data_IF_684416478672
#
_entry.id   IF_684416478672
#
_cell.length_a   1.000
_cell.length_b   1.000
_cell.length_c   1.000
_cell.angle_alpha   90.00
_cell.angle_beta   90.00
_cell.angle_gamma   90.00
#
_symmetry.space_group_name_H-M   'P 1'
#
loop_
_entity.id
_entity.type
_entity.pdbx_description
1 polymer ?
#
# COMPACT_ATOMS: atom_id res chain seq x y z
N UNK A 1 -30.94 33.95 75.92
CA UNK A 1 -31.28 33.57 77.33
C UNK A 1 -32.54 34.20 77.02
N UNK A 2 -33.86 33.11 77.40
CA UNK A 2 -33.48 31.88 77.94
C UNK A 2 -34.99 31.08 77.45
N UNK A 3 -34.85 29.97 76.99
CA UNK A 3 -35.33 28.27 77.61
C UNK A 3 -36.66 28.29 77.77
N UNK A 4 -37.10 26.65 77.68
CA UNK A 4 -38.15 26.10 78.25
C UNK A 4 -39.30 25.87 76.95
N UNK A 5 -39.02 24.46 76.65
CA UNK A 5 -39.97 23.19 77.73
C UNK A 5 -41.16 23.52 77.10
N UNK A 6 -42.02 22.26 76.78
CA UNK A 6 -41.84 20.90 76.53
C UNK A 6 -42.77 20.05 75.91
N UNK A 7 -43.52 18.91 75.99
CA UNK A 7 -44.99 18.47 76.08
C UNK A 7 -45.96 17.89 74.46
N UNK A 8 -45.13 16.69 74.55
CA UNK A 8 -45.72 15.67 74.05
C UNK A 8 -47.25 15.59 74.56
N UNK A 9 -48.38 15.22 73.62
CA UNK A 9 -49.38 14.24 73.92
C UNK A 9 -49.74 12.80 73.00
N UNK A 10 -50.11 12.00 73.14
CA UNK A 10 -50.73 10.92 72.53
C UNK A 10 -51.73 10.73 71.85
N UNK A 11 -52.16 9.86 71.03
CA UNK A 11 -53.28 9.33 71.12
C UNK A 11 -52.67 7.77 69.60
N UNK A 12 -52.90 6.73 70.26
CA UNK A 12 -53.20 5.50 69.54
C UNK A 12 -54.60 5.25 68.92
N UNK A 13 -55.04 4.77 68.05
CA UNK A 13 -55.98 3.79 67.01
C UNK A 13 -55.76 2.78 66.55
N UNK A 14 -56.30 1.55 66.58
CA UNK A 14 -56.02 0.61 66.11
C UNK A 14 -56.27 -0.21 65.11
N UNK A 15 -56.32 -1.31 64.31
CA UNK A 15 -55.86 -1.96 62.70
C UNK A 15 -57.28 -2.11 61.82
N UNK A 16 -57.09 -2.03 60.78
CA UNK A 16 -57.70 -3.20 60.11
C UNK A 16 -56.55 -4.32 58.78
N UNK A 17 -57.17 -5.50 59.40
CA UNK A 17 -57.04 -6.65 58.47
C UNK A 17 -56.73 -6.47 56.98
N UNK A 18 -56.25 -7.76 56.71
CA UNK A 18 -56.44 -8.95 55.22
C UNK A 18 -55.44 -8.36 53.99
N UNK A 19 -54.55 -9.10 53.86
CA UNK A 19 -54.18 -10.38 52.96
C UNK A 19 -53.61 -10.34 51.39
N UNK A 20 -53.30 -11.32 51.02
CA UNK A 20 -51.75 -11.57 50.86
C UNK A 20 -51.33 -11.42 49.45
N UNK A 21 -49.99 -10.94 49.05
CA UNK A 21 -49.63 -11.80 47.68
C UNK A 21 -48.46 -12.33 47.24
N UNK A 22 -47.82 -13.40 47.09
CA UNK A 22 -46.18 -13.69 47.25
C UNK A 22 -46.24 -13.64 45.71
N UNK A 23 -45.85 -12.42 44.93
CA UNK A 23 -45.45 -12.20 44.20
C UNK A 23 -43.97 -13.07 43.23
N UNK A 24 -44.02 -13.99 42.38
CA UNK A 24 -42.99 -14.69 41.64
C UNK A 24 -41.97 -13.81 41.56
N UNK A 25 -40.59 -13.62 41.76
CA UNK A 25 -39.89 -13.20 41.36
C UNK A 25 -39.03 -13.15 40.28
N UNK A 26 -39.85 -12.75 39.11
CA UNK A 26 -39.45 -12.71 37.59
C UNK A 26 -37.56 -12.16 37.53
N UNK A 27 -37.12 -12.94 37.36
CA UNK A 27 -35.50 -12.23 37.40
C UNK A 27 -35.43 -11.83 35.40
N UNK A 28 -35.65 -10.12 36.22
CA UNK A 28 -35.15 -9.05 35.14
C UNK A 28 -34.23 -8.72 34.37
N UNK A 29 -33.80 -9.67 33.31
CA UNK A 29 -32.51 -10.01 32.85
C UNK A 29 -32.33 -8.62 32.13
N UNK A 30 -30.72 -8.25 32.47
CA UNK A 30 -30.57 -6.51 32.31
C UNK A 30 -30.89 -6.53 30.79
N UNK A 31 -31.19 -4.91 30.14
CA UNK A 31 -30.83 -4.80 28.91
C UNK A 31 -29.51 -5.13 28.20
N UNK A 32 -28.60 -4.88 29.03
CA UNK A 32 -27.86 -4.96 28.66
C UNK A 32 -27.15 -5.95 28.72
N UNK A 33 -26.94 -7.14 29.49
CA UNK A 33 -26.73 -8.52 29.28
C UNK A 33 -27.22 -8.84 27.83
N UNK A 34 -28.04 -8.48 27.47
CA UNK A 34 -28.89 -9.19 26.35
C UNK A 34 -28.51 -8.68 24.79
N UNK A 35 -27.71 -7.07 24.71
CA UNK A 35 -27.09 -6.45 23.97
C UNK A 35 -25.97 -6.88 24.15
N UNK A 36 -25.04 -7.54 24.78
CA UNK A 36 -23.38 -8.20 25.21
C UNK A 36 -23.68 -9.64 24.09
N UNK A 37 -25.00 -10.30 24.70
CA UNK A 37 -24.99 -11.83 23.83
C UNK A 37 -25.51 -11.37 22.59
N UNK A 38 -25.90 -10.48 22.22
CA UNK A 38 -26.66 -10.55 20.38
C UNK A 38 -25.46 -9.86 19.85
N UNK A 39 -24.30 -8.89 20.26
CA UNK A 39 -22.92 -8.96 19.95
C UNK A 39 -22.06 -10.25 19.44
N UNK A 40 -21.73 -10.45 21.15
CA UNK A 40 -20.66 -11.78 20.46
C UNK A 40 -21.43 -12.87 19.39
N UNK A 41 -23.16 -13.44 20.04
CA UNK A 41 -23.52 -14.12 18.11
C UNK A 41 -23.59 -13.93 17.20
N UNK A 42 -23.43 -12.44 16.96
CA UNK A 42 -23.17 -11.58 15.69
C UNK A 42 -21.55 -11.65 15.12
N UNK A 43 -20.45 -11.63 15.89
CA UNK A 43 -19.18 -12.01 15.68
C UNK A 43 -18.64 -13.43 15.71
N UNK A 44 -19.68 -14.21 16.64
CA UNK A 44 -19.20 -15.63 16.39
C UNK A 44 -19.61 -16.08 15.24
N UNK A 45 -21.11 -15.88 14.66
CA UNK A 45 -22.07 -15.98 13.36
C UNK A 45 -20.80 -15.40 12.14
N UNK A 46 -20.02 -13.95 12.33
CA UNK A 46 -19.36 -13.85 11.23
C UNK A 46 -18.17 -14.29 11.20
N UNK A 47 -17.66 -15.09 12.20
CA UNK A 47 -16.16 -15.98 12.16
C UNK A 47 -16.22 -17.04 11.59
N UNK A 48 -17.81 -17.61 11.94
CA UNK A 48 -18.24 -19.11 11.09
C UNK A 48 -18.50 -18.98 9.75
N UNK A 49 -19.53 -18.08 9.29
CA UNK A 49 -19.00 -18.32 8.17
C UNK A 49 -18.94 -16.98 7.23
N UNK A 50 -17.63 -16.92 7.31
CA UNK A 50 -16.61 -15.66 6.70
C UNK A 50 -15.73 -16.61 5.38
N UNK A 51 -15.96 -17.93 5.60
CA UNK A 51 -15.43 -18.95 4.33
C UNK A 51 -16.43 -19.27 3.50
N UNK A 52 -17.81 -18.62 3.85
CA UNK A 52 -18.87 -19.19 2.51
C UNK A 52 -19.46 -17.50 1.98
N UNK A 53 -19.10 -16.56 2.72
CA UNK A 53 -19.35 -15.16 1.66
C UNK A 53 -19.00 -15.17 0.63
N UNK A 54 -19.62 -14.74 -0.35
CA UNK A 54 -19.80 -14.91 -2.27
C UNK A 54 -18.98 -14.01 -2.23
N UNK A 55 -17.69 -13.06 -1.63
CA UNK A 55 -16.97 -11.86 -1.94
C UNK A 55 -15.70 -12.45 -1.67
N UNK A 56 -15.55 -13.55 -1.16
CA UNK A 56 -14.16 -14.54 -1.35
C UNK A 56 -14.20 -15.24 -2.64
N UNK A 57 -14.53 -14.74 -3.86
CA UNK A 57 -14.11 -15.32 -4.82
C UNK A 57 -12.38 -15.80 -4.52
N UNK A 58 -12.31 -16.97 -4.55
CA UNK A 58 -10.92 -17.67 -5.00
C UNK A 58 -10.43 -16.90 -6.54
N UNK A 59 -9.41 -16.27 -6.57
CA UNK A 59 -8.77 -15.47 -7.85
C UNK A 59 -9.02 -16.89 -9.08
N UNK A 60 -9.85 -17.33 -9.72
CA UNK A 60 -10.41 -17.43 -11.07
C UNK A 60 -8.99 -18.36 -11.39
N UNK A 61 -8.53 -19.34 -11.71
CA UNK A 61 -7.32 -20.08 -11.91
C UNK A 61 -7.08 -18.81 -12.99
N UNK A 62 -5.90 -18.50 -13.51
CA UNK A 62 -5.52 -17.30 -14.38
C UNK A 62 -5.60 -18.14 -15.58
N UNK A 63 -5.89 -17.47 -16.38
CA UNK A 63 -5.86 -17.96 -18.10
C UNK A 63 -4.92 -19.21 -18.18
N UNK A 64 -5.08 -19.92 -19.04
CA UNK A 64 -3.52 -20.92 -19.02
C UNK A 64 -3.12 -20.01 -20.34
N UNK A 65 -1.57 -19.37 -20.26
CA UNK A 65 -0.94 -19.05 -21.65
C UNK A 65 -0.66 -20.31 -21.93
N UNK A 66 -1.52 -20.46 -23.19
CA UNK A 66 -1.46 -20.99 -23.94
C UNK A 66 -1.19 -20.44 -25.38
N UNK A 67 -0.06 -19.96 -25.18
CA UNK A 67 1.16 -19.24 -26.90
C UNK A 67 1.86 -20.48 -27.02
N UNK A 68 1.65 -21.16 -27.78
CA UNK A 68 2.85 -22.13 -28.24
C UNK A 68 3.66 -21.99 -29.19
N UNK A 69 4.60 -20.79 -28.55
CA UNK A 69 6.04 -20.80 -28.67
C UNK A 69 7.32 -21.74 -28.13
N UNK A 70 7.43 -22.34 -29.20
CA UNK A 70 8.79 -23.59 -29.22
C UNK A 70 9.77 -23.60 -28.10
N UNK A 71 9.79 -23.45 -27.40
CA UNK A 71 10.91 -23.91 -25.87
C UNK A 71 10.67 -24.87 -26.05
N UNK A 72 12.12 -25.96 -25.63
CA UNK A 72 11.80 -27.10 -25.48
C UNK A 72 11.48 -27.06 -24.12
N UNK A 73 10.11 -27.86 -23.75
CA UNK A 73 9.32 -28.11 -22.43
C UNK A 73 10.43 -29.36 -22.43
N UNK A 74 11.14 -29.17 -20.92
CA UNK A 74 11.69 -30.09 -20.22
C UNK A 74 10.78 -31.24 -19.70
N UNK A 75 11.16 -32.35 -20.30
CA UNK A 75 10.91 -33.62 -19.90
C UNK A 75 10.60 -33.36 -17.66
N UNK A 76 9.29 -33.73 -17.58
CA UNK A 76 9.53 -33.68 -16.00
C UNK A 76 10.66 -33.85 -14.91
N UNK A 77 10.98 -33.05 -14.26
CA UNK A 77 12.62 -33.28 -13.83
C UNK A 77 12.65 -34.52 -12.56
N UNK A 78 13.84 -35.58 -12.60
CA UNK A 78 13.81 -36.17 -11.99
C UNK A 78 14.52 -35.02 -9.95
N UNK A 79 14.09 -35.95 -9.22
CA UNK A 79 14.38 -35.49 -7.73
C UNK A 79 15.69 -34.92 -6.85
N UNK A 80 16.67 -34.03 -8.17
CA UNK A 80 17.39 -33.67 -7.57
C UNK A 80 17.30 -32.02 -8.40
N UNK A 81 16.61 -31.83 -9.10
CA UNK A 81 16.29 -30.46 -9.63
C UNK A 81 15.79 -29.21 -8.35
N UNK A 82 16.87 -28.38 -8.47
CA UNK A 82 15.55 -27.04 -7.50
C UNK A 82 14.99 -26.74 -8.14
N UNK A 83 13.50 -26.63 -7.27
CA UNK A 83 12.08 -26.09 -7.61
C UNK A 83 12.24 -24.69 -8.30
N UNK A 84 11.07 -25.13 -9.13
CA UNK A 84 11.16 -23.47 -9.96
C UNK A 84 11.14 -22.28 -8.99
N UNK A 85 11.95 -21.60 -9.51
CA UNK A 85 11.62 -20.17 -8.69
C UNK A 85 10.55 -19.71 -8.74
N UNK A 86 9.84 -19.58 -7.70
CA UNK A 86 8.14 -19.02 -7.80
C UNK A 86 8.55 -17.35 -8.85
N UNK A 87 7.93 -16.58 -9.59
CA UNK A 87 7.67 -15.63 -9.87
C UNK A 87 7.41 -14.47 -8.67
N UNK A 88 8.12 -13.27 -8.68
CA UNK A 88 7.92 -11.97 -7.80
C UNK A 88 7.64 -11.04 -8.45
N UNK A 89 7.08 -10.06 -7.50
CA UNK A 89 6.58 -8.66 -8.02
C UNK A 89 8.28 -8.05 -8.55
N UNK A 90 8.41 -7.10 -9.48
CA UNK A 90 7.10 -6.84 -10.66
C UNK A 90 7.19 -8.09 -11.53
N UNK A 91 6.06 -7.92 -12.32
CA UNK A 91 6.03 -8.79 -13.10
C UNK A 91 5.56 -8.40 -14.52
N UNK A 92 4.96 -6.99 -14.30
CA UNK A 92 4.70 -6.34 -14.92
C UNK A 92 4.94 -4.76 -15.17
N UNK A 93 5.26 -4.32 -15.89
CA UNK A 93 5.44 -2.49 -16.12
C UNK A 93 5.28 -2.06 -14.96
N UNK A 94 3.69 -2.22 -15.15
CA UNK A 94 2.67 -1.21 -14.02
C UNK A 94 1.49 -2.65 -13.61
N UNK A 95 1.35 -2.87 -12.37
CA UNK A 95 0.29 -3.70 -12.15
C UNK A 95 -0.57 -2.85 -10.78
N UNK A 96 -1.81 -2.98 -11.08
CA UNK A 96 -2.76 -1.87 -10.04
C UNK A 96 -2.20 -3.26 -8.40
N UNK A 97 -1.84 -4.18 -8.49
CA UNK A 97 -2.02 -4.66 -7.04
C UNK A 97 -0.16 -4.39 -6.52
N UNK A 98 0.04 -4.52 -7.35
CA UNK A 98 2.15 -4.06 -6.85
C UNK A 98 1.97 -2.67 -6.68
N UNK A 99 1.18 -1.38 -7.35
CA UNK A 99 1.40 -0.11 -7.06
C UNK A 99 2.57 1.35 -7.67
N UNK A 100 3.26 -0.25 -8.00
CA UNK A 100 4.90 0.56 -8.56
C UNK A 100 5.07 0.24 -10.23
N UNK A 101 5.97 1.27 -10.69
CA UNK A 101 6.31 0.69 -12.23
C UNK A 101 7.46 0.23 -12.55
N UNK A 102 8.10 -0.72 -13.20
CA UNK A 102 9.11 -1.10 -13.17
C UNK A 102 9.75 -1.72 -14.98
N UNK A 103 11.04 -1.58 -14.68
CA UNK A 103 11.35 -1.94 -16.27
C UNK A 103 12.33 -2.47 -16.41
N UNK A 104 12.62 -3.36 -17.15
CA UNK A 104 13.94 -4.83 -17.27
C UNK A 104 15.06 -4.32 -18.17
N UNK A 105 16.30 -4.27 -17.58
CA UNK A 105 17.45 -3.81 -18.10
C UNK A 105 18.52 -4.51 -17.55
N UNK A 106 19.76 -4.74 -18.31
CA UNK A 106 21.04 -5.14 -17.62
C UNK A 106 20.74 -6.33 -16.46
N UNK A 107 19.84 -7.76 -16.73
CA UNK A 107 19.64 -8.44 -16.15
C UNK A 107 18.79 -8.04 -14.94
N UNK A 108 18.41 -6.98 -14.66
CA UNK A 108 18.07 -5.93 -13.44
C UNK A 108 16.31 -5.49 -14.00
N UNK A 109 16.23 -5.04 -12.73
CA UNK A 109 14.81 -3.99 -12.83
C UNK A 109 15.15 -3.30 -12.12
N UNK A 110 14.77 -2.02 -13.08
CA UNK A 110 14.36 -0.67 -12.50
C UNK A 110 13.21 -0.21 -12.05
N UNK A 111 12.96 0.18 -10.28
CA UNK A 111 11.58 0.39 -9.89
C UNK A 111 10.95 1.65 -9.18
N UNK A 112 10.24 2.41 -9.59
CA UNK A 112 9.65 3.41 -8.85
C UNK A 112 8.12 3.57 -8.75
N UNK A 113 7.86 3.97 -7.49
CA UNK A 113 6.24 4.61 -7.10
C UNK A 113 6.18 5.58 -7.64
N UNK A 114 5.24 5.85 -8.81
CA UNK A 114 5.19 7.04 -9.54
C UNK A 114 3.91 8.15 -8.75
N UNK A 115 4.27 9.09 -9.19
CA UNK A 115 2.15 9.79 -8.69
C UNK A 115 1.65 9.86 -10.11
N UNK A 116 0.71 10.21 -9.98
CA UNK A 116 -0.54 9.91 -11.21
C UNK A 116 -0.12 10.92 -11.91
N UNK A 117 0.62 12.14 -12.10
CA UNK A 117 1.22 13.14 -12.62
C UNK A 117 2.44 12.48 -13.42
N UNK A 118 3.50 11.56 -12.70
CA UNK A 118 4.94 11.08 -13.45
C UNK A 118 4.19 9.91 -14.41
N UNK A 119 2.85 9.42 -14.11
CA UNK A 119 2.89 8.33 -14.72
C UNK A 119 2.10 8.62 -15.85
N UNK A 120 1.24 9.68 -16.10
CA UNK A 120 1.05 10.76 -16.85
C UNK A 120 1.87 11.04 -18.19
N UNK A 121 3.04 11.37 -17.17
CA UNK A 121 4.10 12.02 -18.52
C UNK A 121 5.02 10.67 -18.88
N UNK A 122 4.88 9.63 -18.33
CA UNK A 122 5.64 8.22 -19.00
C UNK A 122 4.72 7.50 -20.27
N UNK A 123 3.30 7.79 -20.14
CA UNK A 123 2.69 7.15 -20.78
C UNK A 123 1.71 6.02 -20.02
N UNK A 124 2.00 5.79 -18.89
CA UNK A 124 1.66 4.98 -18.09
C UNK A 124 0.12 4.94 -17.72
N UNK A 125 -0.64 3.71 -17.92
CA UNK A 125 -1.48 4.01 -17.54
C UNK A 125 -2.24 3.22 -15.90
N UNK A 126 -2.77 4.86 -15.53
CA UNK A 126 -3.31 4.77 -13.81
C UNK A 126 -4.23 3.56 -13.14
N UNK A 127 -4.85 3.03 -14.57
CA UNK A 127 -6.56 2.21 -14.29
C UNK A 127 -6.63 1.06 -14.61
N UNK A 128 -5.37 0.48 -15.34
CA UNK A 128 -5.13 -1.08 -15.77
C UNK A 128 -3.47 -1.18 -15.98
N UNK A 129 -3.14 -2.52 -15.64
CA UNK A 129 -2.42 -3.18 -15.76
C UNK A 129 -1.80 -2.74 -16.92
N UNK A 130 -0.43 -2.45 -17.17
CA UNK A 130 1.05 -2.24 -18.49
C UNK A 130 1.53 -3.25 -18.66
N UNK A 131 1.81 -4.41 -19.31
CA UNK A 131 2.66 -5.19 -19.82
C UNK A 131 4.11 -4.87 -19.95
N UNK A 132 5.21 -5.30 -20.00
CA UNK A 132 6.77 -4.92 -20.09
C UNK A 132 6.41 -4.87 -22.14
N UNK A 133 7.33 -4.35 -22.56
CA UNK A 133 7.48 -4.27 -24.12
C UNK A 133 8.25 -5.36 -24.36
N UNK A 134 7.69 -6.62 -25.36
CA UNK A 134 8.62 -7.74 -26.44
C UNK A 134 9.70 -6.57 -26.37
N UNK A 135 9.34 -6.00 -27.15
CA UNK A 135 10.94 -5.86 -27.95
C UNK A 135 12.13 -5.01 -26.92
N UNK A 136 13.41 -5.31 -26.76
CA UNK A 136 13.92 -4.99 -25.93
C UNK A 136 14.41 -3.50 -26.28
N UNK A 137 14.43 -3.00 -27.10
CA UNK A 137 14.77 -1.49 -27.69
C UNK A 137 13.94 -0.64 -26.94
N UNK A 138 12.58 -1.05 -27.02
CA UNK A 138 11.59 -0.07 -26.14
C UNK A 138 11.58 -0.33 -24.95
N UNK A 139 11.65 -1.13 -24.23
CA UNK A 139 12.12 -1.55 -22.83
C UNK A 139 13.02 -0.79 -22.54
N UNK A 140 14.31 -0.58 -23.43
CA UNK A 140 15.43 0.56 -22.68
C UNK A 140 15.17 1.69 -22.85
N UNK A 141 14.55 2.39 -23.71
CA UNK A 141 14.18 3.76 -24.21
C UNK A 141 12.67 4.08 -22.67
N UNK A 142 12.00 2.81 -22.43
CA UNK A 142 11.42 3.00 -21.26
C UNK A 142 12.11 3.20 -20.42
N UNK A 143 12.99 2.66 -19.64
CA UNK A 143 13.89 2.23 -18.77
C UNK A 143 14.98 3.97 -18.54
N UNK A 144 15.46 4.10 -19.92
CA UNK A 144 16.25 5.11 -19.72
C UNK A 144 15.02 6.51 -19.10
N UNK A 145 13.43 6.66 -19.85
CA UNK A 145 12.92 7.56 -19.10
C UNK A 145 12.50 7.19 -17.55
N UNK A 146 12.30 5.96 -17.37
CA UNK A 146 12.15 6.18 -15.96
C UNK A 146 13.22 6.21 -15.09
N UNK A 147 14.10 5.97 -15.20
CA UNK A 147 15.16 6.54 -14.57
C UNK A 147 16.03 7.71 -14.78
N UNK A 148 15.24 8.23 -15.20
CA UNK A 148 15.39 9.83 -15.27
C UNK A 148 13.96 10.47 -14.42
N UNK A 149 13.11 9.57 -14.37
CA UNK A 149 12.19 9.85 -13.03
C UNK A 149 12.69 9.46 -11.76
N UNK A 150 14.09 9.31 -11.79
CA UNK A 150 14.62 8.93 -9.88
C UNK A 150 14.09 7.36 -9.89
N UNK A 151 14.12 6.42 -10.75
CA UNK A 151 13.74 5.16 -10.37
C UNK A 151 15.19 4.38 -9.50
N UNK A 152 15.25 3.34 -8.86
CA UNK A 152 15.94 2.84 -8.38
C UNK A 152 16.25 0.97 -9.10
N UNK A 153 17.81 0.71 -8.79
CA UNK A 153 17.86 -0.56 -9.71
C UNK A 153 18.20 -1.69 -8.92
N UNK A 154 17.40 -2.70 -9.08
CA UNK A 154 17.98 -3.83 -8.50
C UNK A 154 18.61 -4.94 -9.45
N UNK A 155 19.31 -5.40 -8.76
CA UNK A 155 20.10 -6.76 -9.88
C UNK A 155 19.17 -8.13 -9.28
N UNK A 156 18.70 -9.12 -10.62
CA UNK A 156 18.04 -9.77 -10.46
C UNK A 156 18.70 -10.51 -10.13
N UNK A 157 18.80 -11.53 -8.75
CA UNK A 157 19.65 -12.18 -8.77
C UNK A 157 19.09 -14.11 -9.24
N UNK A 158 20.24 -14.68 -9.40
CA UNK A 158 19.99 -15.81 -10.03
C UNK A 158 19.10 -16.85 -9.01
N UNK A 159 19.18 -16.50 -7.98
CA UNK A 159 18.35 -16.61 -6.99
C UNK A 159 17.68 -16.20 -5.67
N UNK A 160 16.70 -16.11 -5.14
CA UNK A 160 16.21 -15.61 -4.04
C UNK A 160 17.42 -15.54 -2.88
N UNK A 161 17.73 -14.94 -2.06
CA UNK A 161 18.43 -14.96 -0.90
C UNK A 161 17.53 -15.90 0.09
N UNK A 162 18.27 -16.97 0.33
CA UNK A 162 18.27 -18.42 0.90
C UNK A 162 17.28 -18.40 2.24
N UNK A 163 17.29 -17.05 2.89
CA UNK A 163 16.85 -16.78 4.05
C UNK A 163 15.22 -15.53 4.13
N UNK A 164 14.99 -15.47 3.01
CA UNK A 164 13.86 -14.88 2.63
C UNK A 164 12.51 -15.26 1.76
N UNK A 165 11.64 -16.48 3.01
CA UNK A 165 10.95 -16.59 2.70
C UNK A 165 9.38 -16.42 2.41
N UNK A 166 9.20 -14.84 2.41
CA UNK A 166 8.54 -14.53 2.79
C UNK A 166 7.76 -12.96 1.77
N UNK A 167 8.66 -12.76 0.87
CA UNK A 167 8.04 -11.54 0.28
C UNK A 167 7.85 -11.45 -1.13
N UNK A 168 6.63 -11.07 -1.23
CA UNK A 168 5.89 -11.21 -2.70
C UNK A 168 6.44 -10.36 -3.85
N UNK A 169 7.09 -9.23 -3.58
CA UNK A 169 8.02 -8.40 -3.98
C UNK A 169 9.63 -8.48 -3.91
N UNK A 170 10.31 -8.18 -5.04
CA UNK A 170 11.73 -7.61 -4.40
C UNK A 170 12.35 -6.00 -4.04
N UNK A 171 11.80 -5.57 -4.14
CA UNK A 171 11.68 -4.00 -3.25
C UNK A 171 11.33 -3.90 -1.81
N UNK A 172 10.73 -5.35 -1.25
CA UNK A 172 10.15 -4.80 0.21
C UNK A 172 11.04 -5.81 0.95
N UNK A 173 12.13 -6.54 0.41
CA UNK A 173 12.98 -7.48 1.13
C UNK A 173 14.20 -7.07 1.08
N UNK A 174 14.63 -6.97 -0.32
CA UNK A 174 15.74 -6.97 -1.19
C UNK A 174 16.55 -5.61 -1.13
N UNK A 175 17.67 -4.66 -0.59
CA UNK A 175 17.77 -3.32 -1.28
C UNK A 175 18.30 -3.04 -2.39
N UNK A 176 17.95 -2.03 -2.90
CA UNK A 176 18.16 -2.09 -4.13
C UNK A 176 20.03 -1.67 -4.59
N UNK A 177 20.28 -2.54 -5.69
CA UNK A 177 21.39 -2.20 -6.12
C UNK A 177 22.17 -0.67 -6.07
N UNK A 178 21.41 -0.07 -7.16
CA UNK A 178 21.87 1.31 -7.36
C UNK A 178 20.39 2.02 -6.76
N UNK A 179 20.43 2.88 -5.56
CA UNK A 179 19.67 3.77 -4.59
C UNK A 179 19.69 4.76 -5.02
N UNK A 180 18.40 5.73 -5.86
CA UNK A 180 18.05 6.80 -6.18
C UNK A 180 17.11 7.65 -5.25
N UNK A 181 17.43 8.41 -4.52
CA UNK A 181 16.77 9.27 -3.96
C UNK A 181 16.62 10.80 -4.16
N UNK A 182 15.83 10.48 -5.49
CA UNK A 182 15.19 12.11 -6.14
C UNK A 182 13.87 11.91 -6.52
N UNK A 183 13.55 12.86 -6.51
CA UNK A 183 12.25 13.45 -7.01
C UNK A 183 12.13 14.55 -8.31
N UNK A 184 11.61 14.37 -9.21
CA UNK A 184 11.66 15.44 -10.14
C UNK A 184 10.42 16.02 -10.68
N UNK A 185 10.80 16.96 -11.51
CA UNK A 185 9.25 17.47 -12.57
C UNK A 185 10.11 18.09 -13.60
N UNK A 186 9.25 18.29 -15.03
CA UNK A 186 9.53 18.38 -15.93
C UNK A 186 8.72 20.00 -16.13
N UNK A 187 9.14 21.03 -16.70
CA UNK A 187 8.49 22.28 -16.31
C UNK A 187 8.27 22.54 -18.03
N UNK A 188 6.95 22.57 -18.48
CA UNK A 188 6.93 23.13 -19.93
C UNK A 188 7.50 23.85 -20.87
N UNK A 189 8.48 24.62 -20.06
CA UNK A 189 9.73 25.44 -20.53
C UNK A 189 10.85 24.86 -20.91
N UNK A 190 11.21 23.78 -20.82
CA UNK A 190 11.90 22.81 -20.39
C UNK A 190 13.18 23.13 -19.50
N UNK A 191 14.07 22.24 -19.07
CA UNK A 191 14.32 21.52 -17.77
C UNK A 191 13.81 20.62 -17.29
N UNK A 192 14.56 20.39 -15.68
CA UNK A 192 13.84 19.82 -14.91
C UNK A 192 14.26 20.76 -13.16
N UNK A 193 13.53 20.06 -12.49
CA UNK A 193 13.14 20.81 -11.56
C UNK A 193 13.51 19.58 -10.43
N UNK A 194 14.57 19.25 -9.63
CA UNK A 194 15.06 18.23 -8.60
C UNK A 194 14.90 18.47 -7.59
N UNK A 195 14.57 17.56 -6.48
CA UNK A 195 15.17 17.58 -4.87
C UNK A 195 15.26 16.23 -4.26
N UNK A 196 16.66 16.38 -4.02
CA UNK A 196 17.69 15.21 -3.29
C UNK A 196 16.80 15.49 -2.16
N UNK A 197 16.13 13.45 -2.24
CA UNK A 197 15.45 13.24 -0.94
C UNK A 197 16.46 12.43 -0.07
N UNK A 198 17.96 12.04 0.14
CA UNK A 198 18.68 11.26 0.65
C UNK A 198 18.43 11.15 1.95
N UNK A 199 18.51 12.46 2.79
CA UNK A 199 18.22 12.38 4.07
C UNK A 199 16.74 12.55 4.85
N UNK A 200 16.00 11.89 4.09
CA UNK A 200 14.85 11.50 4.35
C UNK A 200 13.31 12.46 3.96
N UNK A 201 12.36 12.92 4.47
CA UNK A 201 11.27 13.19 4.82
C UNK A 201 10.82 14.17 5.75
N UNK A 202 11.60 13.93 6.66
CA UNK A 202 10.99 14.83 7.88
C UNK A 202 11.12 16.06 8.23
N UNK A 203 12.36 16.83 7.58
CA UNK A 203 11.91 18.66 7.30
C UNK A 203 11.11 18.52 6.16
N UNK A 204 10.17 18.41 5.54
CA UNK A 204 9.35 18.71 4.49
C UNK A 204 7.84 18.53 4.82
N UNK A 205 7.54 17.72 6.10
CA UNK A 205 5.90 17.73 6.33
C UNK A 205 5.04 18.69 6.39
N UNK A 206 3.89 19.33 6.44
CA UNK A 206 3.73 18.95 5.53
C UNK A 206 3.36 19.12 3.86
N UNK A 207 4.32 19.88 3.55
CA UNK A 207 4.36 20.53 2.25
C UNK A 207 4.53 18.91 1.25
N UNK A 208 5.55 17.67 1.76
CA UNK A 208 5.67 16.95 0.74
C UNK A 208 4.42 16.15 0.46
N UNK A 209 3.39 16.57 1.13
CA UNK A 209 2.16 15.90 0.55
C UNK A 209 1.90 16.49 -1.01
N UNK A 210 2.21 17.80 -1.27
CA UNK A 210 1.62 18.63 -2.37
C UNK A 210 2.37 18.04 -4.06
N UNK A 211 3.15 16.65 -3.81
CA UNK A 211 3.55 16.02 -4.92
C UNK A 211 2.90 15.23 -5.03
N UNK A 212 1.95 14.30 -4.35
CA UNK A 212 1.37 13.73 -4.43
C UNK A 212 -0.37 13.71 -4.85
N UNK A 213 -0.26 15.32 -4.25
CA UNK A 213 -1.39 16.00 -4.94
C UNK A 213 -1.46 17.01 -6.14
N UNK A 214 -0.17 17.07 -6.34
CA UNK A 214 0.00 17.71 -7.74
C UNK A 214 -0.81 17.12 -9.14
N UNK A 215 -2.01 17.75 -10.14
CA UNK A 215 -2.43 17.35 -11.19
C UNK A 215 -1.35 17.74 -12.21
N UNK A 216 -0.81 18.73 -12.54
CA UNK A 216 0.01 18.55 -13.27
C UNK A 216 1.45 19.08 -13.57
N UNK A 217 1.89 18.23 -14.32
CA UNK A 217 3.79 18.66 -13.98
C UNK A 217 4.08 19.85 -14.28
N UNK A 218 3.49 20.89 -13.86
CA UNK A 218 4.20 22.51 -13.77
C UNK A 218 4.00 22.64 -11.97
N UNK A 219 2.35 22.18 -11.67
CA UNK A 219 2.40 21.92 -10.49
C UNK A 219 3.06 21.71 -9.47
N UNK A 220 4.06 20.42 -9.94
CA UNK A 220 4.77 19.43 -9.52
C UNK A 220 6.27 20.55 -9.45
N UNK A 221 6.32 20.99 -9.85
CA UNK A 221 7.66 21.54 -10.54
C UNK A 221 7.51 22.82 -9.19
N UNK A 222 6.48 23.22 -9.28
CA UNK A 222 6.54 24.16 -7.74
C UNK A 222 6.37 24.26 -6.44
N UNK A 223 5.85 22.72 -6.70
CA UNK A 223 6.13 21.74 -4.91
C UNK A 223 7.45 21.38 -5.06
N UNK A 224 8.18 20.85 -5.61
CA UNK A 224 9.75 20.86 -5.94
C UNK A 224 10.70 21.76 -5.49
N UNK A 225 10.32 23.16 -6.24
CA UNK A 225 10.44 24.59 -5.79
C UNK A 225 11.16 24.59 -4.51
N UNK A 226 9.14 24.68 -3.86
CA UNK A 226 9.23 24.85 -2.61
C UNK A 226 9.26 24.43 -1.23
N UNK A 227 10.03 23.14 -1.79
CA UNK A 227 10.74 22.09 -0.45
C UNK A 227 12.27 22.27 -1.01
N UNK A 228 12.80 23.43 -1.73
CA UNK A 228 14.16 23.81 -1.77
C UNK A 228 15.10 22.81 -3.49
N UNK A 229 13.96 22.59 -4.00
CA UNK A 229 14.58 21.70 -4.93
C UNK A 229 15.38 22.46 -5.68
N UNK A 230 16.03 22.25 -6.78
CA UNK A 230 17.30 22.56 -7.89
C UNK A 230 16.04 22.73 -9.26
N UNK A 231 16.77 23.96 -9.90
CA UNK A 231 16.47 23.97 -11.33
C UNK A 231 17.56 23.39 -12.20
N UNK A 232 17.22 22.73 -13.05
CA UNK A 232 18.62 22.54 -14.34
C UNK A 232 18.22 22.66 -15.55
N UNK A 233 19.14 23.43 -16.25
CA UNK A 233 18.17 23.87 -17.92
C UNK A 233 18.84 22.37 -18.65
N UNK A 234 19.70 21.72 -18.53
CA UNK A 234 20.10 20.61 -19.44
C UNK A 234 20.63 19.46 -18.18
N UNK A 235 19.95 18.37 -18.35
CA UNK A 235 19.94 17.36 -18.22
C UNK A 235 21.01 16.50 -18.09
N UNK A 236 21.88 16.66 -19.41
CA UNK A 236 22.45 16.19 -19.48
C UNK A 236 24.56 16.60 -18.48
N UNK A 237 24.13 18.32 -18.32
CA UNK A 237 25.49 18.69 -17.77
C UNK A 237 25.02 18.64 -16.14
N UNK A 238 23.69 18.17 -15.58
CA UNK A 238 23.62 18.12 -14.14
C UNK A 238 23.78 17.16 -13.70
N UNK A 239 24.83 16.86 -12.48
CA UNK A 239 25.65 15.66 -12.33
C UNK A 239 24.58 14.67 -11.72
N UNK A 240 23.30 15.13 -10.87
CA UNK A 240 22.40 14.28 -10.60
C UNK A 240 21.81 13.52 -11.08
N UNK A 241 21.53 13.89 -12.75
CA UNK A 241 20.64 13.69 -13.70
C UNK A 241 21.84 12.61 -15.05
N UNK A 242 23.47 13.26 -15.48
CA UNK A 242 24.22 12.24 -15.94
C UNK A 242 24.30 10.97 -14.97
N UNK A 243 24.46 10.79 -14.10
CA UNK A 243 24.41 9.73 -13.48
C UNK A 243 23.38 8.84 -13.54
N UNK A 244 22.16 9.04 -14.02
CA UNK A 244 20.97 8.22 -14.73
C UNK A 244 20.51 7.84 -16.21
N UNK A 245 21.68 8.34 -17.03
CA UNK A 245 21.51 9.08 -18.26
C UNK A 245 22.62 7.85 -19.11
N UNK A 246 23.55 7.35 -18.04
CA UNK A 246 24.54 6.21 -18.69
C UNK A 246 23.91 5.08 -18.67
N UNK A 247 24.31 4.02 -18.95
CA UNK A 247 23.51 2.20 -18.79
C UNK A 247 23.94 1.82 -17.55
#
# INVERSE_FOLDING_TARGET
MASFLDERSTKAEMPALLTPDAEVRRTRTSKALLTILTLLSLAAAFYLYRKGIPFYQTPALSPSWNDDSDWPIPKIPGPDLPAPVEPFEPLKRYSLDYGKVACWQDHGVWIKELTPVEMSSLGVNRFRDTDRALEQADEDAFCTRLRIHGASFWELPPHWPEHVSWCEAIDDCVKPTKNVSLEVGFPASGGVWMLDTSQGWDGWYPKILGLRNALTMDERCEVIKDLGGRFCEDIQVCPEMAALLGP
#
